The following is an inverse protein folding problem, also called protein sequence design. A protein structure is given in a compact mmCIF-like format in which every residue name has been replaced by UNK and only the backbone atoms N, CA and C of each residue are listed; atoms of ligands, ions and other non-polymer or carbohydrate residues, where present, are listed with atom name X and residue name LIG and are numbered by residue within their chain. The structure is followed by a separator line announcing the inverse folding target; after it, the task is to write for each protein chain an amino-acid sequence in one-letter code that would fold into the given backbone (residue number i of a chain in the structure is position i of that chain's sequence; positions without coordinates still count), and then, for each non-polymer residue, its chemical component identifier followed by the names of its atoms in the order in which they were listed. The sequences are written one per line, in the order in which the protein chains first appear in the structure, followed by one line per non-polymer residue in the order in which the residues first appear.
data_IF_865662559867
#
_entry.id   IF_865662559867
#
_cell.length_a   1.000
_cell.length_b   1.000
_cell.length_c   1.000
_cell.angle_alpha   90.00
_cell.angle_beta   90.00
_cell.angle_gamma   90.00
#
_symmetry.space_group_name_H-M   'P 1'
#
loop_
_entity.id
_entity.type
_entity.pdbx_description
1 polymer ?
#
# COMPACT_ATOMS: atom_id res chain seq x y z
N UNK A 1 10.55 5.94 -14.29
CA UNK A 1 10.66 4.11 -14.53
C UNK A 1 11.29 4.07 -12.69
N UNK A 2 11.65 4.71 -12.31
CA UNK A 2 12.46 4.10 -10.71
C UNK A 2 10.93 5.00 -9.27
N UNK A 3 10.08 5.69 -9.96
CA UNK A 3 9.34 6.29 -9.04
C UNK A 3 7.96 4.98 -9.19
N UNK A 4 8.32 4.29 -9.96
CA UNK A 4 6.99 2.70 -9.36
C UNK A 4 7.75 1.67 -8.75
N UNK A 5 8.82 1.56 -8.96
CA UNK A 5 9.65 0.62 -7.82
C UNK A 5 9.70 0.90 -6.79
N UNK A 6 10.10 2.40 -6.24
CA UNK A 6 9.70 2.71 -4.73
C UNK A 6 8.19 2.59 -4.47
N UNK A 7 6.83 2.79 -5.18
CA UNK A 7 5.56 2.64 -4.60
C UNK A 7 5.90 1.16 -4.47
N UNK A 8 6.26 -0.26 -4.87
CA UNK A 8 6.33 -1.66 -4.84
C UNK A 8 6.83 -1.40 -3.75
N UNK A 9 7.84 -1.17 -3.51
CA UNK A 9 8.45 -1.32 -2.69
C UNK A 9 8.21 -1.23 -0.98
N UNK A 10 7.28 -0.21 -1.46
CA UNK A 10 6.28 0.29 0.10
C UNK A 10 5.36 -0.42 0.24
N UNK A 11 4.56 -0.73 -1.01
CA UNK A 11 3.27 -1.38 -0.97
C UNK A 11 3.44 -2.84 -0.71
N UNK A 12 4.48 -3.00 -0.63
CA UNK A 12 4.87 -5.06 -0.20
C UNK A 12 5.20 -4.79 1.76
N UNK A 13 4.77 -3.53 2.03
CA UNK A 13 4.98 -3.39 4.01
C UNK A 13 3.44 -3.18 3.89
N UNK A 14 2.99 -4.03 5.45
CA UNK A 14 1.41 -4.01 5.67
C UNK A 14 1.84 -3.85 7.13
N UNK A 15 1.05 -3.49 7.90
CA UNK A 15 0.54 -3.65 9.33
C UNK A 15 0.10 -5.17 9.55
N UNK A 16 1.01 -5.58 10.36
CA UNK A 16 0.70 -7.16 10.95
C UNK A 16 -0.36 -7.25 12.27
N UNK A 17 -1.15 -7.81 12.63
CA UNK A 17 -1.82 -8.42 13.79
C UNK A 17 -1.35 -8.49 14.94
N UNK A 18 -0.04 -8.94 14.87
CA UNK A 18 1.37 -9.75 16.18
C UNK A 18 1.99 -8.27 16.29
N UNK A 19 2.00 -7.43 15.27
CA UNK A 19 2.82 -6.19 15.48
C UNK A 19 2.04 -4.96 15.92
N UNK A 20 0.58 -5.07 16.03
CA UNK A 20 -0.11 -3.94 16.91
C UNK A 20 0.21 -3.42 17.81
N UNK A 21 0.44 -4.43 18.95
CA UNK A 21 0.62 -4.61 20.40
C UNK A 21 2.30 -3.36 20.25
N UNK A 22 2.61 -3.36 19.16
CA UNK A 22 4.15 -2.72 19.36
C UNK A 22 4.01 -1.19 18.66
N UNK A 23 3.14 -1.39 17.39
CA UNK A 23 3.43 -0.28 16.36
C UNK A 23 1.73 0.65 16.87
N UNK A 24 1.22 0.51 17.56
CA UNK A 24 -0.45 0.56 17.64
C UNK A 24 -1.29 0.77 16.56
N UNK A 25 -0.48 0.10 15.29
CA UNK A 25 -1.36 0.04 14.05
C UNK A 25 -2.33 -0.65 13.92
N UNK A 26 -3.64 -1.35 13.29
CA UNK A 26 -4.32 -2.24 13.30
C UNK A 26 -3.75 -3.16 12.76
N UNK A 27 -3.71 -4.53 12.66
CA UNK A 27 -3.45 -5.13 11.41
C UNK A 27 -4.23 -5.62 10.68
N UNK A 28 -3.57 -5.98 9.17
CA UNK A 28 -4.44 -6.20 7.87
C UNK A 28 -4.13 -7.31 7.18
N UNK A 29 -5.41 -8.20 6.95
CA UNK A 29 -5.00 -9.25 6.15
C UNK A 29 -5.78 -8.86 4.71
N UNK A 30 -4.54 -9.03 3.33
CA UNK A 30 -5.21 -8.69 2.01
C UNK A 30 -5.60 -10.00 1.64
N UNK A 31 -6.93 -10.19 0.80
CA UNK A 31 -7.09 -11.42 0.39
C UNK A 31 -5.81 -11.34 -1.17
N UNK A 32 -5.75 -12.83 -1.83
CA UNK A 32 -4.90 -13.18 -2.11
C UNK A 32 -5.17 -12.07 -4.03
N UNK A 33 -6.48 -11.91 -4.28
CA UNK A 33 -7.90 -11.37 -5.52
C UNK A 33 -6.61 -9.82 -5.18
N UNK A 34 -7.13 -8.89 -3.84
CA UNK A 34 -6.50 -7.69 -4.14
C UNK A 34 -5.45 -7.38 -3.64
N UNK A 35 -4.54 -8.01 -3.65
CA UNK A 35 -2.80 -7.91 -3.71
C UNK A 35 -3.26 -7.76 -5.44
N UNK A 36 -3.18 -8.89 -6.12
CA UNK A 36 -2.70 -8.99 -7.70
C UNK A 36 -3.36 -7.84 -8.42
N UNK A 37 -4.78 -7.07 -7.93
CA UNK A 37 -5.57 -5.88 -8.26
C UNK A 37 -4.61 -5.07 -8.12
N UNK A 38 -4.01 -4.44 -6.67
CA UNK A 38 -3.37 -3.33 -6.45
C UNK A 38 -2.02 -3.23 -6.75
N UNK A 39 -1.10 -4.31 -6.93
CA UNK A 39 0.01 -4.46 -7.95
C UNK A 39 0.04 -4.39 -9.43
N UNK A 40 -1.38 -4.87 -9.59
CA UNK A 40 -1.82 -4.82 -11.45
C UNK A 40 -1.72 -3.14 -11.39
N UNK A 41 -2.11 -2.76 -10.87
CA UNK A 41 -2.75 -1.22 -10.95
C UNK A 41 -1.47 -0.09 -10.64
N UNK A 42 -0.51 -0.55 -9.68
CA UNK A 42 0.88 0.18 -9.90
C UNK A 42 1.71 0.09 -10.84
N UNK A 43 1.82 -1.31 -11.57
CA UNK A 43 2.61 -1.66 -13.00
C UNK A 43 1.99 -0.82 -13.82
N UNK A 44 0.84 -0.73 -13.99
CA UNK A 44 0.10 -0.39 -15.07
C UNK A 44 0.19 1.59 -15.40
N UNK A 45 0.54 2.11 -14.11
CA UNK A 45 0.92 2.97 -13.54
C UNK A 45 -0.66 4.05 -13.26
N UNK A 46 -1.45 3.33 -13.21
CA UNK A 46 -3.08 4.18 -12.51
C UNK A 46 -2.74 4.61 -11.61
N UNK A 47 -1.70 4.53 -10.78
CA UNK A 47 -1.43 5.15 -8.97
C UNK A 47 -0.33 6.35 -9.28
N UNK A 48 0.21 6.15 -10.65
CA UNK A 48 1.65 7.37 -10.81
C UNK A 48 1.33 8.55 -10.19
N UNK A 49 0.28 8.95 -10.03
CA UNK A 49 0.09 10.43 -9.74
C UNK A 49 -0.06 10.41 -7.76
N UNK A 50 -0.14 9.61 -7.19
CA UNK A 50 -0.03 9.14 -5.68
C UNK A 50 1.08 9.53 -5.56
N UNK A 51 1.25 9.95 -3.94
CA UNK A 51 2.61 10.05 -3.30
C UNK A 51 3.25 9.10 -3.13
N UNK A 52 4.68 8.48 -2.52
CA UNK A 52 5.08 7.22 -2.54
C UNK A 52 5.10 7.01 -1.35
N UNK A 53 4.57 7.78 -0.24
CA UNK A 53 4.22 7.68 1.26
C UNK A 53 2.61 6.83 1.62
N UNK A 54 1.59 7.39 0.18
CA UNK A 54 0.76 6.64 0.15
C UNK A 54 0.44 4.95 0.19
N UNK A 55 2.02 4.54 -0.31
CA UNK A 55 1.54 2.96 -0.11
C UNK A 55 2.50 2.52 0.99
N UNK A 56 3.13 3.16 1.69
CA UNK A 56 3.83 2.30 2.84
C UNK A 56 2.51 2.06 4.17
N UNK A 57 2.66 1.24 5.02
CA UNK A 57 1.83 0.92 5.87
C UNK A 57 0.69 0.50 5.77
N UNK A 58 0.10 0.32 4.57
CA UNK A 58 -1.47 -0.03 3.93
C UNK A 58 -1.61 -1.54 3.65
N UNK A 59 -2.93 -1.91 4.03
CA UNK A 59 -3.71 -3.24 3.37
C UNK A 59 -3.79 -3.14 1.73
N UNK A 60 -5.06 -3.15 1.64
CA UNK A 60 -5.45 -2.67 0.31
C UNK A 60 -4.78 -1.52 -0.58
N UNK A 61 -4.74 -1.21 -2.17
CA UNK A 61 -4.85 -0.39 -2.65
C UNK A 61 -5.81 0.95 -2.52
N UNK A 62 -6.98 0.47 -1.95
CA UNK A 62 -7.80 1.89 -2.21
C UNK A 62 -7.48 2.48 -0.33
N UNK A 63 -7.03 1.64 0.52
CA UNK A 63 -6.36 2.17 1.79
C UNK A 63 -4.91 3.43 1.39
N UNK A 64 -3.89 3.03 0.32
CA UNK A 64 -3.65 3.52 -0.27
C UNK A 64 -3.70 5.14 -1.11
N UNK A 65 -4.94 4.98 -1.59
CA UNK A 65 -5.77 5.95 -1.92
C UNK A 65 -6.23 6.86 -1.21
N UNK A 66 -7.31 6.09 -0.16
CA UNK A 66 -7.35 7.54 0.76
C UNK A 66 -6.45 7.99 1.58
N UNK A 67 -5.63 7.42 2.08
CA UNK A 67 -4.14 7.58 2.71
C UNK A 67 -3.39 8.97 1.78
N UNK A 68 -3.40 9.07 0.47
CA UNK A 68 -2.70 10.01 -0.88
C UNK A 68 -3.76 11.35 0.18
N UNK A 69 -5.21 10.96 0.17
CA UNK A 69 -6.01 12.53 0.39
C UNK A 69 -5.35 13.08 1.69
N UNK A 70 -4.41 12.46 2.53
CA UNK A 70 -4.55 13.26 3.55
C UNK A 70 -2.81 13.59 3.71
N UNK A 71 -2.24 13.83 2.83
CA UNK A 71 -0.97 13.73 2.50
C UNK A 71 -0.74 15.06 1.40
#
# INVERSE_FOLDING_TARGET
AVARARKIQRFLSQPFHVAEVFTGSPGKYVTLKETIRGFKGIVSGEYDHLPEQAFYMVGTIDEAVEKAKTL
#
